data_IF_903475713499
#
_entry.id   IF_903475713499
#
_cell.length_a   1.000
_cell.length_b   1.000
_cell.length_c   1.000
_cell.angle_alpha   90.00
_cell.angle_beta   90.00
_cell.angle_gamma   90.00
#
_symmetry.space_group_name_H-M   'P 1'
#
loop_
_entity.id
_entity.type
_entity.pdbx_description
1 polymer ?
#
# COMPACT_ATOMS: atom_id res chain seq x y z
N UNK A 1 -9.24 30.19 -17.75
CA UNK A 1 -8.44 29.37 -17.03
C UNK A 1 -8.77 28.46 -16.05
N UNK A 2 -8.93 26.64 -17.31
CA UNK A 2 -9.46 25.71 -16.74
C UNK A 2 -8.83 25.41 -15.45
N UNK A 3 -9.24 25.27 -14.12
CA UNK A 3 -8.30 24.95 -12.90
C UNK A 3 -8.50 23.60 -12.66
N UNK A 4 -6.76 23.24 -12.35
CA UNK A 4 -6.58 21.94 -12.32
C UNK A 4 -7.51 21.37 -11.21
N UNK A 5 -7.77 20.11 -12.00
CA UNK A 5 -8.61 19.33 -11.28
C UNK A 5 -7.98 18.58 -10.09
N UNK A 6 -8.55 18.50 -8.92
CA UNK A 6 -7.86 18.13 -7.32
C UNK A 6 -8.21 16.72 -7.21
N UNK A 7 -7.48 15.72 -7.41
CA UNK A 7 -8.03 14.38 -6.63
C UNK A 7 -7.52 13.87 -5.09
N UNK A 8 -8.68 13.38 -4.67
CA UNK A 8 -8.51 13.21 -3.48
C UNK A 8 -7.99 11.87 -3.18
N UNK A 9 -7.40 11.23 -2.06
CA UNK A 9 -6.98 9.81 -1.85
C UNK A 9 -8.24 8.70 -2.13
N UNK A 10 -9.22 8.74 -2.33
CA UNK A 10 -10.28 7.81 -2.27
C UNK A 10 -10.47 7.87 -3.97
N UNK A 11 -10.32 8.71 -4.69
CA UNK A 11 -10.48 8.66 -6.14
C UNK A 11 -9.54 7.88 -6.77
N UNK A 12 -7.83 8.47 -6.20
CA UNK A 12 -6.98 8.17 -6.84
C UNK A 12 -6.62 6.40 -6.76
N UNK A 13 -7.60 6.22 -5.42
CA UNK A 13 -7.40 4.43 -5.26
C UNK A 13 -8.20 3.64 -5.84
N UNK A 14 -9.29 4.25 -6.35
CA UNK A 14 -10.15 3.85 -7.75
C UNK A 14 -9.76 3.45 -8.75
N UNK A 15 -9.70 4.91 -9.22
CA UNK A 15 -8.60 4.96 -10.29
C UNK A 15 -7.41 4.04 -10.46
N UNK A 16 -6.66 3.85 -9.61
CA UNK A 16 -5.45 2.57 -9.52
C UNK A 16 -5.96 1.34 -9.91
N UNK A 17 -7.32 0.84 -8.50
CA UNK A 17 -7.51 -0.62 -9.13
C UNK A 17 -8.19 -0.64 -9.91
N UNK A 18 -9.13 0.25 -10.74
CA UNK A 18 -9.33 0.08 -12.13
C UNK A 18 -8.55 -0.15 -12.85
N UNK A 19 -7.55 0.17 -13.21
CA UNK A 19 -6.24 0.09 -14.01
C UNK A 19 -5.46 -1.70 -13.39
N UNK A 20 -5.54 -1.96 -12.29
CA UNK A 20 -5.45 -3.20 -11.94
C UNK A 20 -6.13 -4.42 -12.11
N UNK A 21 -7.46 -4.03 -12.49
CA UNK A 21 -8.21 -4.95 -12.55
C UNK A 21 -8.16 -5.40 -14.01
N UNK A 22 -7.69 -4.64 -15.09
CA UNK A 22 -7.53 -5.23 -16.48
C UNK A 22 -8.46 -5.12 -17.31
N UNK A 23 -9.44 -4.72 -16.82
CA UNK A 23 -10.92 -4.63 -17.60
C UNK A 23 -10.94 -3.61 -18.77
N UNK A 24 -10.28 -2.64 -18.70
CA UNK A 24 -10.11 -1.65 -19.28
C UNK A 24 -8.54 -0.70 -19.81
N UNK A 25 -8.26 -0.52 -20.72
CA UNK A 25 -7.15 -0.10 -21.00
C UNK A 25 -6.69 1.46 -20.24
N UNK A 26 -5.36 1.32 -19.19
CA UNK A 26 -5.29 2.24 -18.78
C UNK A 26 -5.53 3.88 -19.69
N UNK A 27 -4.78 3.43 -20.87
CA UNK A 27 -5.32 4.68 -22.12
C UNK A 27 -6.96 5.52 -22.18
N UNK A 28 -7.66 4.49 -21.68
CA UNK A 28 -9.21 5.00 -21.93
C UNK A 28 -9.30 5.57 -20.24
N UNK A 29 -9.13 4.66 -19.20
CA UNK A 29 -8.85 4.94 -18.06
C UNK A 29 -8.64 6.45 -17.78
N UNK A 30 -7.71 6.71 -18.57
CA UNK A 30 -6.74 8.23 -18.07
C UNK A 30 -7.62 9.04 -18.80
N UNK A 31 -8.20 8.71 -19.97
CA UNK A 31 -9.53 9.77 -21.09
C UNK A 31 -10.23 9.88 -20.08
N UNK A 32 -11.07 8.88 -19.49
CA UNK A 32 -12.50 9.55 -18.92
C UNK A 32 -12.29 9.77 -17.67
N UNK A 33 -11.25 10.30 -16.87
CA UNK A 33 -10.59 10.50 -15.33
C UNK A 33 -10.27 11.77 -15.61
N UNK A 34 -9.75 12.44 -16.64
CA UNK A 34 -8.82 13.35 -17.06
C UNK A 34 -7.76 13.69 -16.91
N UNK A 35 -6.74 12.88 -16.49
CA UNK A 35 -5.59 12.50 -16.27
C UNK A 35 -4.61 12.18 -17.54
N UNK A 36 -3.16 12.49 -17.01
CA UNK A 36 -2.12 11.98 -17.95
C UNK A 36 -1.98 10.17 -17.48
N UNK A 37 -1.57 9.43 -18.40
CA UNK A 37 -1.38 8.22 -18.14
C UNK A 37 0.14 8.12 -17.15
N UNK A 38 0.90 8.94 -17.62
CA UNK A 38 1.96 9.25 -16.98
C UNK A 38 1.53 9.39 -14.60
N UNK A 39 0.64 10.52 -14.57
CA UNK A 39 -0.02 10.25 -13.73
C UNK A 39 -0.12 9.02 -12.87
N UNK A 40 -1.01 8.75 -13.67
CA UNK A 40 -2.06 7.02 -13.67
C UNK A 40 -0.39 6.29 -12.66
N UNK A 41 0.50 6.00 -13.65
CA UNK A 41 1.43 5.30 -13.17
C UNK A 41 2.52 5.53 -12.05
N UNK A 42 2.48 6.92 -12.08
CA UNK A 42 3.40 7.52 -10.61
C UNK A 42 2.39 7.56 -9.32
N UNK A 43 1.42 7.42 -9.43
CA UNK A 43 0.62 6.62 -8.19
C UNK A 43 0.30 5.78 -7.93
N UNK A 44 0.22 4.50 -9.35
CA UNK A 44 0.37 3.17 -8.51
C UNK A 44 1.49 2.98 -8.26
N UNK A 45 3.00 3.11 -9.07
CA UNK A 45 3.94 3.26 -8.53
C UNK A 45 3.87 2.75 -6.93
N UNK A 46 3.95 4.50 -6.39
CA UNK A 46 3.64 5.19 -5.22
C UNK A 46 2.97 4.14 -3.81
N UNK A 47 1.66 3.79 -4.16
CA UNK A 47 0.49 2.95 -3.78
C UNK A 47 1.12 1.55 -3.49
N UNK A 48 1.46 0.78 -4.89
CA UNK A 48 2.27 -0.39 -4.80
C UNK A 48 3.21 -0.46 -3.92
N UNK A 49 4.45 0.59 -3.78
CA UNK A 49 5.37 0.61 -3.04
C UNK A 49 4.83 0.98 -1.57
N UNK A 50 4.38 1.92 -1.32
CA UNK A 50 3.68 2.02 0.31
C UNK A 50 2.97 0.70 0.70
N UNK A 51 2.47 -0.16 -0.19
CA UNK A 51 1.50 -1.60 0.07
C UNK A 51 2.36 -2.18 0.65
N UNK A 52 3.87 -2.74 -0.13
CA UNK A 52 4.42 -3.38 0.06
C UNK A 52 5.46 -3.00 1.23
N UNK A 53 5.67 -2.21 1.51
CA UNK A 53 6.48 -1.76 2.52
C UNK A 53 5.86 -1.90 4.14
N UNK A 54 4.42 -1.62 3.63
CA UNK A 54 3.59 -2.08 5.09
C UNK A 54 3.15 -3.25 5.40
N UNK A 55 2.96 -4.59 4.45
CA UNK A 55 2.79 -5.86 4.36
C UNK A 55 4.63 -6.03 4.85
N UNK A 56 5.89 -5.82 4.68
CA UNK A 56 7.26 -6.49 5.04
C UNK A 56 6.97 -6.01 6.66
N UNK A 57 6.83 -4.70 7.11
CA UNK A 57 6.59 -3.85 8.02
C UNK A 57 5.84 -4.94 9.31
N UNK A 58 4.47 -5.40 8.69
CA UNK A 58 3.81 -6.00 9.78
C UNK A 58 4.75 -7.75 9.58
N UNK A 59 4.96 -7.97 8.39
CA UNK A 59 6.03 -9.61 9.01
C UNK A 59 7.10 -9.73 9.40
N UNK A 60 7.69 -8.74 9.98
CA UNK A 60 8.88 -8.11 11.05
C UNK A 60 8.06 -8.08 12.03
N UNK A 61 7.14 -7.65 12.30
CA UNK A 61 5.98 -7.07 13.69
C UNK A 61 5.74 -8.81 14.48
N UNK A 62 5.26 -9.44 13.77
CA UNK A 62 4.96 -11.16 13.85
C UNK A 62 5.84 -11.48 13.91
N UNK A 63 7.43 -11.76 13.39
CA UNK A 63 8.14 -12.27 13.74
C UNK A 63 8.80 -11.99 14.96
N UNK A 64 9.35 -10.52 15.13
CA UNK A 64 10.10 -10.15 16.00
C UNK A 64 8.40 -10.49 17.74
N UNK A 65 7.23 -10.44 17.46
CA UNK A 65 6.21 -10.87 19.02
C UNK A 65 6.63 -12.05 19.45
N UNK A 66 6.64 -13.14 18.15
CA UNK A 66 6.78 -14.63 18.77
C UNK A 66 8.03 -14.40 19.17
N UNK A 67 9.74 -14.18 18.87
CA UNK A 67 10.68 -14.01 19.76
C UNK A 67 10.77 -13.53 20.65
N UNK A 68 9.67 -12.34 21.14
CA UNK A 68 9.58 -11.29 22.55
C UNK A 68 9.14 -12.47 23.80
N UNK A 69 8.17 -13.55 22.81
CA UNK A 69 7.13 -14.35 23.97
C UNK A 69 7.65 -15.25 24.47
N UNK A 70 9.29 -15.90 23.29
CA UNK A 70 9.19 -16.87 24.06
C UNK A 70 10.27 -16.82 24.85
N UNK A 71 11.36 -14.89 24.79
CA UNK A 71 12.43 -14.91 25.59
C UNK A 71 11.48 -14.32 27.16
N UNK A 72 10.44 -13.98 27.01
CA UNK A 72 10.21 -13.42 28.21
C UNK A 72 9.46 -14.83 29.06
N UNK A 73 8.97 -16.05 28.02
CA UNK A 73 9.14 -17.24 29.04
C UNK A 73 10.06 -17.85 29.31
N UNK A 74 11.48 -17.81 28.93
CA UNK A 74 12.29 -18.35 29.19
C UNK A 74 12.60 -17.55 30.58
N UNK A 75 12.49 -16.17 30.55
CA UNK A 75 12.74 -15.42 31.37
C UNK A 75 12.22 -15.70 33.02
N UNK A 76 11.14 -15.96 32.59
CA UNK A 76 10.36 -16.03 33.85
C UNK A 76 10.95 -17.53 34.80
N UNK A 77 10.62 -18.28 33.97
CA UNK A 77 11.63 -19.71 34.23
C UNK A 77 13.23 -19.74 34.94
N UNK A 78 13.76 -18.72 34.22
CA UNK A 78 15.21 -18.41 35.27
C UNK A 78 14.64 -17.59 36.54
N UNK A 79 13.72 -16.92 36.55
CA UNK A 79 14.08 -16.09 37.93
C UNK A 79 13.01 -17.09 39.23
N UNK A 80 12.94 -18.30 38.44
CA UNK A 80 11.68 -19.23 39.35
C UNK A 80 12.92 -20.32 39.84
N UNK A 81 14.12 -20.48 39.24
CA UNK A 81 15.40 -21.06 39.40
C UNK A 81 16.10 -20.34 41.06
#
# INVERSE_FOLDING_TARGET
RKTRRKFNSEEKIRIILEGLKGEESIANICRREGIAPSMYYKWSKAFLEAGKQRLQGDTLREASSSEVAELRKENEQLKQL
#
